data_IF_129220592871
#
_entry.id   IF_129220592871
#
_cell.length_a   1.000
_cell.length_b   1.000
_cell.length_c   1.000
_cell.angle_alpha   90.00
_cell.angle_beta   90.00
_cell.angle_gamma   90.00
#
_symmetry.space_group_name_H-M   'P 1'
#
loop_
_entity.id
_entity.type
_entity.pdbx_description
1 polymer ?
#
# COMPACT_ATOMS: atom_id res chain seq x y z
N UNK A 1 -18.95 -6.45 1.04
CA UNK A 1 -18.33 -6.30 2.57
C UNK A 1 -16.74 -6.15 2.32
N UNK A 2 -16.18 -5.51 1.93
CA UNK A 2 -14.51 -5.57 2.05
C UNK A 2 -14.18 -6.70 3.22
N UNK A 3 -13.89 -7.53 3.04
CA UNK A 3 -12.94 -8.55 4.51
C UNK A 3 -12.43 -7.59 4.71
N UNK A 4 -11.71 -7.09 5.68
CA UNK A 4 -10.20 -6.54 6.40
C UNK A 4 -9.61 -7.76 6.32
N UNK A 5 -8.30 -7.51 5.56
CA UNK A 5 -7.06 -8.44 5.06
C UNK A 5 -6.28 -8.08 7.06
N UNK A 6 -6.22 -9.13 7.63
CA UNK A 6 -5.30 -8.92 8.58
C UNK A 6 -3.57 -9.05 8.10
N UNK A 7 -3.13 -7.80 8.63
CA UNK A 7 -1.56 -7.52 7.69
C UNK A 7 -0.81 -8.87 8.55
N UNK A 8 -1.02 -9.12 9.64
CA UNK A 8 -0.19 -10.10 10.36
C UNK A 8 -0.15 -11.47 9.75
N UNK A 9 -1.59 -11.94 9.30
CA UNK A 9 -1.72 -13.18 8.03
C UNK A 9 -1.08 -13.12 6.73
N UNK A 10 -1.83 -12.35 6.34
CA UNK A 10 -1.39 -11.69 4.93
C UNK A 10 -0.62 -10.22 4.81
N UNK A 11 0.46 -10.25 4.62
CA UNK A 11 0.80 -8.51 4.80
C UNK A 11 0.75 -8.45 3.24
N UNK A 12 1.07 -9.17 2.00
CA UNK A 12 1.25 -8.71 1.12
C UNK A 12 -1.12 -8.53 0.57
N UNK A 13 -1.46 -9.14 1.03
CA UNK A 13 -2.67 -8.35 0.14
C UNK A 13 -3.29 -7.27 0.79
N UNK A 14 -3.22 -7.18 2.36
CA UNK A 14 -2.92 -5.86 2.99
C UNK A 14 -2.40 -4.66 2.57
N UNK A 15 -1.21 -4.73 1.97
CA UNK A 15 -0.03 -4.02 1.36
C UNK A 15 -1.32 -3.76 -0.07
N UNK A 16 -2.01 -4.55 -0.69
CA UNK A 16 -2.06 -4.59 -1.85
C UNK A 16 -3.75 -3.81 -1.72
N UNK A 17 -4.37 -4.27 -0.75
CA UNK A 17 -5.75 -3.51 -0.44
C UNK A 17 -5.41 -2.00 -0.03
N UNK A 18 -4.79 -1.50 0.94
CA UNK A 18 -4.28 -0.51 1.51
C UNK A 18 -3.82 0.74 0.08
N UNK A 19 -2.77 -0.24 -1.08
CA UNK A 19 -2.37 0.58 -2.22
C UNK A 19 -3.92 0.86 -2.86
N UNK A 20 -4.81 0.49 -3.11
CA UNK A 20 -5.90 0.19 -4.00
C UNK A 20 -6.94 1.36 -3.40
N UNK A 21 -6.68 1.42 -2.02
CA UNK A 21 -7.67 2.30 -1.05
C UNK A 21 -7.44 3.96 -1.33
N UNK A 22 -5.79 3.96 -1.53
CA UNK A 22 -4.62 4.96 -1.25
C UNK A 22 -5.11 5.77 -3.33
N UNK A 23 -5.24 4.55 -3.87
CA UNK A 23 -5.18 5.37 -5.43
C UNK A 23 -6.64 5.65 -5.10
N UNK A 24 -7.95 5.09 -5.07
CA UNK A 24 -9.91 5.23 -4.87
C UNK A 24 -9.77 6.25 -4.26
N UNK A 25 -8.64 6.95 -2.75
CA UNK A 25 -9.38 8.05 -2.29
C UNK A 25 -8.87 9.24 -2.79
N UNK A 26 -7.73 8.76 -4.08
CA UNK A 26 -7.31 10.29 -5.05
C UNK A 26 -6.03 10.99 -3.95
N UNK A 27 -5.79 10.26 -2.85
CA UNK A 27 -4.84 10.31 -1.67
C UNK A 27 -3.16 10.22 -2.77
N UNK A 28 -3.12 9.64 -3.92
CA UNK A 28 -2.07 9.28 -4.39
C UNK A 28 -1.27 10.78 -5.11
N UNK A 29 -1.97 11.57 -4.62
CA UNK A 29 -1.49 13.02 -4.81
C UNK A 29 -0.27 13.43 -4.34
N UNK A 30 -0.40 14.71 -3.53
CA UNK A 30 0.98 15.05 -3.00
C UNK A 30 2.03 14.48 -2.50
N UNK A 31 1.82 13.10 -1.64
CA UNK A 31 1.94 12.02 -0.65
C UNK A 31 3.29 11.33 -1.95
N UNK A 32 3.01 11.45 -3.42
CA UNK A 32 4.39 10.78 -4.23
C UNK A 32 4.66 11.99 -5.27
N UNK A 33 4.81 13.12 -4.72
CA UNK A 33 5.27 15.24 -5.48
C UNK A 33 4.56 15.16 -6.27
N UNK A 34 3.72 16.56 -6.19
CA UNK A 34 2.70 17.08 -7.63
C UNK A 34 3.70 17.25 -8.80
N UNK A 35 2.79 16.46 -9.65
CA UNK A 35 2.84 16.36 -10.97
C UNK A 35 3.57 15.13 -11.55
N UNK A 36 3.61 13.73 -10.56
CA UNK A 36 3.77 12.10 -10.91
C UNK A 36 2.59 12.13 -11.71
N UNK A 37 2.36 11.91 -13.22
CA UNK A 37 1.48 10.78 -13.65
C UNK A 37 2.00 9.51 -13.32
N UNK A 38 0.97 8.65 -13.41
CA UNK A 38 1.05 7.36 -12.49
C UNK A 38 2.00 6.90 -12.57
N UNK A 39 3.81 6.87 -11.72
CA UNK A 39 4.44 6.08 -12.31
C UNK A 39 4.40 4.96 -11.34
N UNK A 40 4.44 3.44 -12.14
CA UNK A 40 4.52 2.44 -11.81
C UNK A 40 5.42 2.32 -11.02
N UNK A 41 6.31 3.04 -10.81
CA UNK A 41 7.80 2.97 -10.12
C UNK A 41 7.46 3.25 -8.49
N UNK A 42 6.74 4.29 -8.12
CA UNK A 42 6.27 4.63 -7.38
C UNK A 42 5.24 3.83 -6.50
N UNK A 43 4.70 3.74 -7.21
CA UNK A 43 2.84 2.39 -6.82
C UNK A 43 4.34 1.07 -6.15
N UNK A 44 5.15 1.05 -6.75
CA UNK A 44 5.77 -0.60 -6.72
C UNK A 44 6.83 -0.54 -5.59
N UNK A 45 7.55 1.16 -5.25
CA UNK A 45 8.10 1.49 -4.33
C UNK A 45 7.16 1.17 -2.61
N UNK A 46 5.94 1.93 -2.88
CA UNK A 46 5.08 2.19 -1.90
C UNK A 46 4.25 0.36 -1.47
N UNK A 47 4.29 -0.28 -2.40
CA UNK A 47 3.78 -1.71 -2.05
C UNK A 47 4.73 -2.41 -1.52
N UNK A 48 6.28 -1.94 -1.86
CA UNK A 48 7.22 -2.65 -1.02
C UNK A 48 7.09 -2.18 0.08
N UNK A 49 7.34 -0.49 0.47
CA UNK A 49 7.46 -0.33 2.05
C UNK A 49 6.48 -0.61 3.17
N UNK A 50 5.18 -0.40 2.24
CA UNK A 50 4.23 -1.39 3.15
C UNK A 50 3.95 -2.81 3.04
N UNK A 51 4.50 -3.68 2.40
CA UNK A 51 4.71 -5.31 2.62
C UNK A 51 6.00 -5.53 3.83
N UNK A 52 6.70 -4.83 3.58
CA UNK A 52 8.06 -5.20 4.54
C UNK A 52 7.71 -4.72 5.91
N UNK A 53 6.88 -3.02 6.02
CA UNK A 53 6.45 -2.98 7.79
C UNK A 53 5.43 -3.93 8.13
N UNK A 54 4.15 -4.48 7.62
CA UNK A 54 3.63 -5.63 7.76
C UNK A 54 3.82 -6.62 8.00
N UNK A 55 4.95 -7.11 7.48
CA UNK A 55 5.70 -8.33 7.77
C UNK A 55 6.63 -8.24 8.77
N UNK A 56 7.26 -7.43 9.30
CA UNK A 56 8.08 -6.81 10.72
C UNK A 56 6.78 -6.73 12.09
N UNK A 57 5.49 -6.46 11.49
CA UNK A 57 4.19 -6.53 12.56
C UNK A 57 3.91 -8.28 12.70
N UNK A 58 3.96 -9.08 11.84
CA UNK A 58 3.91 -10.31 12.03
C UNK A 58 4.98 -11.12 13.11
N UNK A 59 6.32 -10.45 12.80
CA UNK A 59 8.10 -10.88 13.84
C UNK A 59 7.49 -10.47 15.13
N UNK A 60 6.33 -9.60 15.37
CA UNK A 60 6.60 -8.79 16.52
C UNK A 60 5.31 -9.38 17.49
#
# INVERSE_FOLDING_TARGET
MSEIIDPKKNPEQAAQQLLVEMIRAGKTGPAFGAGLQNNGKALIYTFTALNEHFKKLGDS
#
